data_IF_068527896962
#
_entry.id   IF_068527896962
#
_cell.length_a   1.000
_cell.length_b   1.000
_cell.length_c   1.000
_cell.angle_alpha   90.00
_cell.angle_beta   90.00
_cell.angle_gamma   90.00
#
_symmetry.space_group_name_H-M   'P 1'
#
loop_
_entity.id
_entity.type
_entity.pdbx_description
1 polymer ?
#
# COMPACT_ATOMS: atom_id res chain seq x y z
N UNK A 1 9.50 -5.18 12.26
CA UNK A 1 9.17 -3.58 13.05
C UNK A 1 7.96 -3.93 14.03
N UNK A 2 6.66 -3.44 13.31
CA UNK A 2 5.21 -3.63 14.18
C UNK A 2 4.80 -4.74 14.74
N UNK A 3 5.26 -6.17 13.98
CA UNK A 3 4.46 -6.74 15.20
C UNK A 3 5.23 -7.04 16.68
N UNK A 4 7.11 -6.83 16.69
CA UNK A 4 8.05 -6.24 18.05
C UNK A 4 6.88 -5.58 18.48
N UNK A 5 6.69 -3.95 18.16
CA UNK A 5 6.01 -2.66 19.07
C UNK A 5 4.88 -3.76 19.94
N UNK A 6 4.11 -4.05 18.70
CA UNK A 6 2.70 -4.73 19.30
C UNK A 6 3.11 -6.00 20.26
N UNK A 7 4.02 -6.91 20.02
CA UNK A 7 4.32 -7.83 20.76
C UNK A 7 4.71 -6.84 22.29
N UNK A 8 5.66 -5.76 22.66
CA UNK A 8 5.77 -5.15 23.59
C UNK A 8 4.48 -4.77 24.73
N UNK A 9 3.94 -3.93 23.74
CA UNK A 9 2.41 -3.09 24.41
C UNK A 9 1.41 -4.25 24.90
N UNK A 10 1.29 -5.77 24.00
CA UNK A 10 0.26 -6.30 24.69
C UNK A 10 0.99 -7.15 25.97
N UNK A 11 2.28 -7.01 25.86
CA UNK A 11 3.40 -7.53 27.59
C UNK A 11 2.77 -6.68 28.94
N UNK A 12 3.12 -5.50 28.34
CA UNK A 12 2.59 -4.62 28.92
C UNK A 12 0.92 -4.41 29.83
N UNK A 13 0.42 -4.51 28.56
CA UNK A 13 -1.23 -4.44 28.75
C UNK A 13 -1.88 -5.77 30.11
N UNK A 14 -1.27 -6.95 29.85
CA UNK A 14 -1.12 -8.23 30.62
C UNK A 14 -0.75 -7.71 32.04
N UNK A 15 0.40 -6.82 31.55
CA UNK A 15 0.84 -6.65 33.73
C UNK A 15 -0.35 -5.63 34.06
N UNK A 16 -1.11 -4.86 33.46
CA UNK A 16 -2.15 -3.83 34.02
C UNK A 16 -3.01 -4.42 33.69
N UNK A 17 -3.63 -5.91 33.74
CA UNK A 17 -4.64 -6.60 34.20
C UNK A 17 -5.88 -6.04 32.22
N UNK A 18 -5.04 -5.49 31.41
CA UNK A 18 -6.16 -4.93 29.86
C UNK A 18 -6.15 -6.38 29.35
N UNK A 19 -7.40 -6.43 28.76
CA UNK A 19 -7.82 -7.39 27.62
C UNK A 19 -7.47 -6.67 26.48
N UNK A 20 -6.59 -7.11 25.37
CA UNK A 20 -5.97 -7.30 23.97
C UNK A 20 -7.24 -7.40 23.02
N UNK A 21 -7.48 -6.96 22.08
CA UNK A 21 -8.47 -7.54 20.92
C UNK A 21 -7.27 -7.03 19.84
N UNK A 22 -7.40 -7.86 18.88
CA UNK A 22 -6.71 -7.92 17.71
C UNK A 22 -7.37 -8.74 16.42
N UNK A 23 -7.78 -7.92 15.59
CA UNK A 23 -8.19 -8.39 14.62
C UNK A 23 -7.68 -7.79 12.91
N UNK A 24 -7.37 -9.33 12.14
CA UNK A 24 -7.20 -8.72 10.43
C UNK A 24 -8.16 -8.41 9.95
N UNK A 25 -7.62 -6.65 9.26
CA UNK A 25 -8.75 -6.52 8.57
C UNK A 25 -7.58 -5.35 7.81
N UNK A 26 -6.19 -5.23 7.86
CA UNK A 26 -5.11 -4.46 6.91
C UNK A 26 -4.91 -5.45 5.52
N UNK A 27 -5.04 -6.53 5.87
CA UNK A 27 -5.24 -7.59 4.43
C UNK A 27 -6.27 -8.40 4.37
N UNK A 28 -6.52 -9.21 2.78
CA UNK A 28 -7.41 -9.54 2.60
C UNK A 28 -7.45 -11.30 3.56
N UNK A 29 -6.70 -11.79 3.59
CA UNK A 29 -6.45 -12.78 4.30
C UNK A 29 -5.37 -13.03 5.70
N UNK A 30 -5.65 -13.97 6.52
CA UNK A 30 -4.31 -13.89 7.79
C UNK A 30 -3.12 -14.43 6.97
N UNK A 31 -2.06 -13.91 6.81
CA UNK A 31 -0.65 -14.15 6.64
C UNK A 31 -0.51 -16.01 6.85
N UNK A 32 -0.42 -15.78 8.07
CA UNK A 32 -0.13 -17.15 8.53
C UNK A 32 -0.73 -18.04 7.96
N UNK A 33 -1.75 -17.97 7.47
CA UNK A 33 -2.72 -19.28 6.90
C UNK A 33 -2.12 -19.30 5.97
N UNK A 34 -2.19 -18.75 4.82
CA UNK A 34 -0.84 -18.81 4.02
C UNK A 34 0.20 -19.63 4.04
N UNK A 35 1.11 -18.83 5.01
CA UNK A 35 2.37 -19.42 5.05
C UNK A 35 2.06 -21.04 5.44
N UNK A 36 1.10 -21.14 6.43
CA UNK A 36 0.96 -22.64 6.57
C UNK A 36 0.22 -23.56 5.46
N UNK A 37 -0.42 -23.43 4.69
CA UNK A 37 -1.02 -23.89 3.68
C UNK A 37 0.25 -23.73 2.68
N UNK A 38 1.45 -23.31 2.79
CA UNK A 38 2.45 -23.54 1.84
C UNK A 38 3.13 -24.37 2.68
N UNK A 39 3.30 -25.14 3.53
CA UNK A 39 4.44 -25.62 4.63
C UNK A 39 5.12 -25.37 5.26
N UNK A 40 4.30 -23.88 5.85
CA UNK A 40 5.42 -23.31 6.71
C UNK A 40 6.19 -22.25 6.48
N UNK A 41 6.14 -21.88 4.78
CA UNK A 41 7.34 -21.51 3.98
C UNK A 41 6.34 -19.88 3.18
N UNK A 42 6.99 -18.90 3.56
CA UNK A 42 6.12 -17.93 2.77
C UNK A 42 6.25 -17.91 1.22
N UNK A 43 5.20 -17.76 0.42
CA UNK A 43 5.65 -18.19 -0.66
C UNK A 43 6.65 -17.08 -2.06
N UNK A 44 7.43 -17.88 -2.31
CA UNK A 44 8.00 -16.80 -3.10
C UNK A 44 7.93 -16.27 -4.46
N UNK A 45 7.05 -16.77 -5.51
CA UNK A 45 6.75 -16.28 -6.41
C UNK A 45 5.67 -16.17 -6.79
N UNK A 46 5.24 -15.32 -7.60
CA UNK A 46 3.40 -14.83 -7.39
C UNK A 46 2.85 -16.03 -7.67
N UNK A 47 3.38 -16.76 -8.74
CA UNK A 47 2.61 -18.31 -9.23
C UNK A 47 1.96 -18.99 -7.88
N UNK A 48 3.30 -19.64 -7.00
CA UNK A 48 2.59 -20.22 -6.05
C UNK A 48 1.83 -19.16 -5.41
N UNK A 49 2.14 -18.28 -5.13
CA UNK A 49 0.94 -17.67 -4.05
C UNK A 49 -0.11 -17.66 -4.72
N UNK A 50 -0.73 -17.48 -5.83
CA UNK A 50 -2.14 -17.82 -6.51
C UNK A 50 -2.37 -19.05 -6.37
N UNK A 51 -1.50 -20.02 -6.39
CA UNK A 51 -1.87 -21.55 -6.37
C UNK A 51 -2.20 -21.85 -4.99
N UNK A 52 -1.69 -21.17 -4.26
CA UNK A 52 -2.18 -21.94 -2.59
C UNK A 52 -3.35 -20.61 -2.28
N UNK A 53 -3.65 -19.31 -2.63
CA UNK A 53 -4.51 -18.52 -2.42
C UNK A 53 -5.93 -19.30 -3.41
N UNK A 54 -5.66 -19.98 -4.46
CA UNK A 54 -6.19 -20.78 -5.10
C UNK A 54 -6.91 -22.27 -4.60
N UNK A 55 -6.51 -22.31 -4.04
CA UNK A 55 -6.85 -23.67 -2.97
C UNK A 55 -7.44 -23.14 -1.59
N UNK A 56 -7.67 -22.02 -1.20
CA UNK A 56 -8.15 -21.18 -0.27
C UNK A 56 -9.82 -20.96 -0.08
N UNK A 57 -10.33 -20.99 0.84
CA UNK A 57 -11.57 -20.25 0.71
C UNK A 57 -11.38 -18.66 0.72
N UNK A 58 -12.75 -17.91 0.26
CA UNK A 58 -12.90 -16.37 0.06
C UNK A 58 -12.25 -15.88 0.97
N UNK A 59 -11.78 -14.71 1.05
CA UNK A 59 -11.35 -13.65 2.24
C UNK A 59 -12.94 -13.52 2.98
N UNK A 60 -12.53 -13.35 4.39
CA UNK A 60 -13.89 -12.89 4.98
C UNK A 60 -13.94 -12.28 4.51
N UNK A 61 -15.89 -11.47 4.91
CA UNK A 61 -16.37 -10.36 4.62
C UNK A 61 -15.65 -8.99 5.59
N UNK A 62 -15.98 -7.86 4.77
CA UNK A 62 -15.59 -6.55 5.44
C UNK A 62 -17.07 -6.50 6.80
N UNK A 63 -16.30 -6.12 7.55
CA UNK A 63 -17.08 -6.54 9.07
C UNK A 63 -18.23 -5.14 8.90
N UNK A 64 -19.37 -4.90 9.12
CA UNK A 64 -20.30 -4.34 9.35
C UNK A 64 -19.81 -2.76 9.64
N UNK A 65 -20.61 -1.42 8.92
CA UNK A 65 -20.35 -0.40 9.52
C UNK A 65 -20.91 -0.30 10.97
N UNK A 66 -20.02 0.44 11.55
CA UNK A 66 -20.29 1.10 13.08
C UNK A 66 -21.60 2.07 13.10
N UNK A 67 -22.36 2.05 13.95
CA UNK A 67 -23.38 3.21 13.87
C UNK A 67 -24.02 2.91 15.25
N UNK A 68 -24.79 4.24 15.52
CA UNK A 68 -25.23 4.25 16.57
C UNK A 68 -26.05 3.06 17.30
N UNK A 69 -26.57 2.54 16.82
CA UNK A 69 -27.37 1.32 17.20
C UNK A 69 -26.25 0.26 17.49
N UNK A 70 -25.06 0.45 16.99
CA UNK A 70 -23.99 -1.00 17.35
C UNK A 70 -23.72 -0.46 18.65
N UNK A 71 -23.27 0.79 19.24
CA UNK A 71 -22.42 1.42 19.98
C UNK A 71 -23.43 1.66 21.36
N UNK A 72 -24.81 1.04 21.31
CA UNK A 72 -25.81 0.67 22.32
C UNK A 72 -25.58 1.88 23.48
N UNK A 73 -25.13 3.09 23.08
CA UNK A 73 -25.51 4.26 24.14
C UNK A 73 -24.45 4.60 25.18
N UNK A 74 -23.25 3.49 24.41
CA UNK A 74 -21.54 3.71 24.51
C UNK A 74 -21.65 5.74 24.10
N UNK A 75 -20.91 6.38 25.08
CA UNK A 75 -20.39 7.57 25.15
C UNK A 75 -18.97 7.93 25.51
N UNK A 76 -18.07 8.34 24.87
CA UNK A 76 -16.54 8.66 25.01
C UNK A 76 -16.82 10.40 25.54
N UNK A 77 -16.34 10.23 26.96
CA UNK A 77 -16.18 11.61 27.60
C UNK A 77 -15.32 12.68 26.71
N UNK A 78 -15.68 13.85 26.60
CA UNK A 78 -15.06 14.98 26.30
C UNK A 78 -15.16 16.26 26.88
N UNK A 79 -14.20 16.67 26.69
CA UNK A 79 -13.51 18.05 27.92
C UNK A 79 -13.98 19.05 27.01
N UNK A 80 -13.69 20.36 27.12
CA UNK A 80 -14.32 21.47 26.40
C UNK A 80 -12.43 21.66 26.12
N UNK A 81 -11.50 21.00 27.06
CA UNK A 81 -9.38 21.31 26.82
C UNK A 81 -9.42 20.09 25.30
N UNK A 82 -10.36 19.53 24.99
CA UNK A 82 -10.12 18.56 24.19
C UNK A 82 -9.07 18.54 22.91
N UNK A 83 -9.22 19.67 22.20
CA UNK A 83 -8.83 19.85 21.05
C UNK A 83 -7.28 20.23 21.30
N UNK A 84 -7.19 21.07 22.25
CA UNK A 84 -5.61 21.38 22.97
C UNK A 84 -4.76 20.49 23.46
N UNK A 85 -5.55 19.25 24.03
CA UNK A 85 -4.74 17.92 24.08
C UNK A 85 -4.61 16.65 23.35
N UNK A 86 -5.93 16.48 22.53
CA UNK A 86 -5.57 15.48 21.04
C UNK A 86 -6.02 15.82 19.87
N UNK A 87 -6.50 16.98 20.27
CA UNK A 87 -6.55 17.49 18.32
C UNK A 87 -5.90 16.92 17.48
N UNK A 88 -6.09 17.07 16.66
CA UNK A 88 -5.55 16.84 15.10
C UNK A 88 -4.31 17.72 14.65
N UNK A 89 -3.20 17.55 14.78
CA UNK A 89 -2.33 19.03 14.71
C UNK A 89 -2.24 19.74 13.08
N UNK A 90 -1.98 20.50 13.03
CA UNK A 90 -1.87 20.93 11.63
C UNK A 90 -0.47 20.68 11.22
N UNK A 91 0.00 21.19 9.93
CA UNK A 91 1.13 20.83 9.53
C UNK A 91 2.41 22.30 10.00
N UNK A 92 1.77 23.40 10.10
CA UNK A 92 2.39 24.52 10.87
C UNK A 92 2.53 24.37 12.06
N UNK A 93 1.85 23.54 13.12
CA UNK A 93 1.90 22.98 14.60
C UNK A 93 3.19 21.84 14.32
N UNK A 94 3.12 21.51 13.68
CA UNK A 94 3.84 20.49 13.15
C UNK A 94 5.58 20.62 12.78
N UNK A 95 5.74 21.86 12.45
CA UNK A 95 7.22 23.03 12.07
C UNK A 95 7.25 22.76 10.28
N UNK A 96 6.18 22.25 9.67
CA UNK A 96 6.26 22.95 8.21
C UNK A 96 5.83 23.54 7.78
N UNK A 97 6.88 24.18 6.69
CA UNK A 97 6.35 25.51 6.19
C UNK A 97 5.28 24.93 4.88
N UNK A 98 4.00 25.45 5.20
CA UNK A 98 2.94 25.58 4.12
C UNK A 98 2.66 26.80 3.49
N UNK A 99 3.48 27.74 3.21
CA UNK A 99 3.47 28.91 2.19
C UNK A 99 4.02 28.52 1.08
N UNK A 100 2.53 28.74 -0.18
CA UNK A 100 2.61 28.15 -1.49
C UNK A 100 2.24 26.82 -1.60
N UNK A 101 2.09 25.95 -0.45
CA UNK A 101 1.51 25.00 -0.85
C UNK A 101 0.34 24.95 -1.60
N UNK A 102 0.38 23.82 -2.48
CA UNK A 102 -0.96 23.59 -3.82
C UNK A 102 -1.75 23.09 -3.15
N UNK A 103 -3.40 23.22 -3.31
CA UNK A 103 -4.48 21.75 -2.40
C UNK A 103 -3.75 20.17 -3.78
N UNK A 104 -3.73 19.46 -2.17
CA UNK A 104 -3.68 17.92 -2.37
C UNK A 104 -4.15 17.33 -3.71
N UNK A 105 -2.92 16.74 -4.14
CA UNK A 105 -3.61 15.69 -5.90
C UNK A 105 -4.39 14.38 -4.91
N UNK A 106 -3.70 14.39 -3.64
CA UNK A 106 -4.45 13.22 -3.31
C UNK A 106 -5.41 13.52 -1.76
N UNK A 107 -6.46 13.56 -1.36
CA UNK A 107 -6.97 14.16 -0.30
C UNK A 107 -6.98 12.97 0.68
N UNK A 108 -6.58 13.17 1.69
CA UNK A 108 -6.79 11.94 2.21
C UNK A 108 -8.25 11.69 3.13
N UNK A 109 -8.24 10.37 3.74
CA UNK A 109 -9.58 10.19 4.55
C UNK A 109 -10.15 9.17 4.13
N UNK A 110 -10.93 8.51 4.81
CA UNK A 110 -12.43 7.35 4.77
C UNK A 110 -13.23 8.07 3.64
N UNK A 111 -13.27 9.42 3.80
CA UNK A 111 -14.80 9.76 2.82
C UNK A 111 -14.32 9.54 1.47
N UNK A 112 -13.13 10.31 1.10
CA UNK A 112 -12.62 10.52 -0.05
C UNK A 112 -12.36 9.11 -0.58
N UNK A 113 -11.54 8.13 0.07
CA UNK A 113 -11.38 6.64 -0.07
C UNK A 113 -12.97 6.07 -0.88
N UNK A 114 -14.18 5.98 -0.29
CA UNK A 114 -15.39 6.05 -0.48
C UNK A 114 -15.52 6.05 -2.03
N UNK A 115 -15.74 7.88 -1.70
CA UNK A 115 -16.15 8.47 -3.18
C UNK A 115 -15.35 8.01 -4.62
N UNK A 116 -14.29 8.16 -3.79
CA UNK A 116 -13.32 7.19 -4.98
C UNK A 116 -13.34 5.73 -5.68
N UNK A 117 -13.73 5.11 -4.99
CA UNK A 117 -14.44 3.52 -4.80
C UNK A 117 -15.45 3.92 -5.81
N UNK A 118 -16.36 4.53 -5.43
CA UNK A 118 -17.71 4.43 -6.20
C UNK A 118 -17.42 4.91 -8.05
N UNK A 119 -16.86 6.19 -7.74
CA UNK A 119 -16.79 6.48 -9.41
C UNK A 119 -15.74 4.96 -9.72
N UNK A 120 -14.78 4.34 -8.83
CA UNK A 120 -13.91 3.65 -9.88
C UNK A 120 -14.78 2.21 -10.53
N UNK A 121 -15.97 1.68 -9.68
CA UNK A 121 -16.70 0.98 -9.69
C UNK A 121 -17.68 1.18 -11.16
N UNK A 122 -17.92 2.65 -11.09
CA UNK A 122 -19.01 3.40 -12.30
C UNK A 122 -17.92 3.00 -13.85
N UNK A 123 -16.95 3.07 -13.68
CA UNK A 123 -16.07 3.01 -14.98
C UNK A 123 -16.55 1.62 -15.47
N UNK A 124 -17.63 0.91 -15.31
CA UNK A 124 -18.36 -0.33 -16.65
C UNK A 124 -17.79 -0.64 -17.05
N UNK A 125 -17.31 0.40 -18.42
CA UNK A 125 -16.31 -0.22 -19.23
C UNK A 125 -14.87 -1.07 -19.15
N UNK A 126 -14.13 -0.73 -17.98
CA UNK A 126 -13.07 -1.32 -17.48
C UNK A 126 -13.35 -2.76 -16.80
N UNK A 127 -14.33 -2.56 -16.20
CA UNK A 127 -15.04 -3.91 -15.54
C UNK A 127 -15.26 -5.04 -16.66
N UNK A 128 -16.08 -4.32 -17.43
CA UNK A 128 -16.53 -5.22 -18.64
C UNK A 128 -15.42 -5.73 -19.73
N UNK A 129 -14.61 -4.97 -19.76
CA UNK A 129 -13.05 -5.03 -21.00
C UNK A 129 -12.29 -6.70 -20.36
N UNK A 130 -12.07 -6.71 -19.08
CA UNK A 130 -11.32 -7.71 -18.29
C UNK A 130 -9.78 -7.44 -19.21
N UNK A 131 -9.43 -7.05 -20.28
CA UNK A 131 -8.11 -7.22 -20.70
C UNK A 131 -7.35 -6.22 -20.07
N UNK A 132 -6.11 -5.71 -19.97
CA UNK A 132 -5.13 -5.02 -19.77
C UNK A 132 -5.06 -4.01 -19.78
N UNK A 133 -5.85 -2.84 -19.44
CA UNK A 133 -6.18 -1.75 -20.37
C UNK A 133 -5.06 -0.84 -20.64
N UNK A 134 -5.06 -1.00 -22.17
CA UNK A 134 -3.88 -0.15 -22.87
C UNK A 134 -3.12 1.10 -22.41
N UNK A 135 -2.09 1.50 -22.25
CA UNK A 135 -1.23 2.20 -21.48
C UNK A 135 -1.44 3.17 -22.35
N UNK A 136 -1.79 4.07 -22.15
CA UNK A 136 -1.79 5.68 -22.70
C UNK A 136 -1.40 6.68 -21.71
N UNK A 137 -0.82 7.90 -22.28
CA UNK A 137 -0.11 8.84 -21.71
C UNK A 137 -0.59 9.48 -20.44
N UNK A 138 -2.29 9.63 -20.59
CA UNK A 138 -3.11 10.09 -19.60
C UNK A 138 -3.01 9.11 -18.32
N UNK A 139 -2.64 7.73 -18.58
CA UNK A 139 -2.62 6.89 -17.13
C UNK A 139 -1.20 7.12 -16.55
N UNK A 140 -0.63 8.08 -16.98
CA UNK A 140 0.71 8.35 -15.87
C UNK A 140 -0.07 9.21 -14.71
N UNK A 141 -0.67 10.41 -15.09
CA UNK A 141 -1.76 11.10 -14.41
C UNK A 141 -1.73 10.51 -13.06
N UNK A 142 -2.13 11.34 -12.52
CA UNK A 142 -3.04 10.54 -10.90
C UNK A 142 -4.91 11.00 -11.52
N UNK A 143 -5.27 9.35 -11.04
CA UNK A 143 -6.84 9.21 -10.93
C UNK A 143 -7.64 9.59 -10.44
N UNK A 144 -8.37 10.69 -10.45
CA UNK A 144 -9.83 10.21 -9.44
C UNK A 144 -10.65 8.76 -9.37
N UNK A 145 -9.82 8.51 -9.95
CA UNK A 145 -10.69 6.86 -9.07
C UNK A 145 -9.15 5.62 -8.82
N UNK A 146 -8.32 6.50 -8.63
CA UNK A 146 -6.70 5.85 -8.08
C UNK A 146 -7.18 5.20 -6.80
N UNK A 147 -7.16 4.26 -6.12
CA UNK A 147 -7.05 4.04 -4.71
C UNK A 147 -5.86 3.15 -3.51
N UNK A 148 -5.02 3.16 -4.24
CA UNK A 148 -3.49 2.53 -3.88
C UNK A 148 -3.06 3.75 -2.34
N UNK A 149 -3.11 5.24 -2.62
CA UNK A 149 -3.16 5.56 -1.07
C UNK A 149 -4.05 5.28 -0.05
N UNK A 150 -5.19 4.87 -0.33
CA UNK A 150 -6.05 5.11 0.39
C UNK A 150 -6.10 3.22 0.82
N UNK A 151 -5.83 2.42 0.03
CA UNK A 151 -5.45 0.81 0.57
C UNK A 151 -3.82 1.10 1.57
N UNK A 152 -3.41 1.59 1.44
CA UNK A 152 -1.86 1.81 2.42
C UNK A 152 -2.33 2.64 3.85
N UNK A 153 -2.96 3.21 3.36
CA UNK A 153 -3.51 3.86 4.48
C UNK A 153 -4.58 3.67 5.98
N UNK A 154 -5.53 2.40 4.89
CA UNK A 154 -6.15 1.79 5.57
C UNK A 154 -7.94 2.54 5.24
N UNK A 155 -7.67 3.76 4.79
CA UNK A 155 -8.49 4.79 4.70
C UNK A 155 -9.82 3.87 3.73
N UNK A 156 -9.39 2.68 2.84
CA UNK A 156 -10.55 2.02 2.65
C UNK A 156 -9.60 0.69 2.56
N UNK A 157 -10.88 -0.15 2.69
CA UNK A 157 -10.68 -1.25 3.31
C UNK A 157 -10.23 -2.75 2.01
N UNK A 158 -9.69 -3.64 2.17
CA UNK A 158 -9.47 -4.26 0.97
C UNK A 158 -10.23 -5.72 0.93
N UNK A 159 -11.11 -5.61 2.00
CA UNK A 159 -12.25 -6.61 1.93
C UNK A 159 -13.39 -6.29 1.11
N UNK A 160 -13.56 -5.05 1.79
CA UNK A 160 -14.68 -3.85 0.83
C UNK A 160 -14.65 -4.06 -0.70
N UNK A 161 -13.54 -3.59 -1.12
CA UNK A 161 -12.85 -3.32 -2.20
C UNK A 161 -13.00 -4.87 -3.23
N UNK A 162 -12.27 -6.06 -2.46
CA UNK A 162 -12.39 -7.11 -3.04
C UNK A 162 -13.67 -7.22 -3.21
N UNK A 163 -15.21 -7.50 -2.45
CA UNK A 163 -16.23 -8.41 -2.55
C UNK A 163 -17.19 -6.98 -3.47
N UNK A 164 -17.14 -5.74 -3.17
CA UNK A 164 -17.49 -5.03 -4.59
C UNK A 164 -17.09 -5.03 -5.51
N UNK A 165 -15.92 -5.16 -5.65
CA UNK A 165 -15.53 -5.83 -7.25
C UNK A 165 -15.94 -7.39 -7.71
N UNK A 166 -16.04 -7.90 -7.09
CA UNK A 166 -16.58 -9.06 -7.03
C UNK A 166 -17.74 -9.81 -7.35
N UNK A 167 -19.11 -8.88 -6.87
CA UNK A 167 -20.16 -8.22 -6.96
C UNK A 167 -20.77 -7.92 -8.31
N UNK A 168 -19.67 -6.60 -8.63
CA UNK A 168 -20.11 -5.79 -10.10
C UNK A 168 -19.72 -6.74 -10.82
N UNK A 169 -18.66 -7.75 -10.69
CA UNK A 169 -17.83 -8.53 -12.22
C UNK A 169 -19.14 -9.49 -12.13
N UNK A 170 -20.11 -10.35 -11.07
CA UNK A 170 -20.49 -11.10 -10.64
C UNK A 170 -22.23 -10.62 -11.65
N UNK A 171 -22.36 -9.44 -11.29
CA UNK A 171 -23.37 -8.77 -12.21
C UNK A 171 -23.17 -8.42 -13.73
N UNK A 172 -22.22 -7.74 -14.10
CA UNK A 172 -21.68 -7.29 -15.52
C UNK A 172 -21.52 -9.11 -16.79
N UNK A 173 -20.72 -9.74 -15.92
CA UNK A 173 -20.13 -10.83 -16.46
C UNK A 173 -21.11 -12.59 -16.37
N UNK A 174 -21.59 -12.19 -15.29
CA UNK A 174 -22.71 -13.75 -14.98
C UNK A 174 -21.97 -14.91 -15.11
N UNK A 175 -20.52 -14.83 -14.52
CA UNK A 175 -19.56 -15.52 -14.01
C UNK A 175 -19.01 -15.78 -12.69
N UNK A 176 -18.18 -16.62 -12.26
CA UNK A 176 -17.47 -16.69 -11.42
C UNK A 176 -16.05 -15.75 -11.45
N UNK A 177 -15.32 -14.55 -10.70
CA UNK A 177 -14.85 -13.99 -11.21
C UNK A 177 -12.82 -14.49 -11.00
N UNK A 178 -12.33 -14.42 -12.28
CA UNK A 178 -10.81 -15.27 -11.71
C UNK A 178 -10.14 -14.45 -11.13
N UNK A 179 -8.70 -15.09 -10.38
CA UNK A 179 -8.10 -14.56 -9.54
C UNK A 179 -7.65 -12.91 -9.92
N UNK A 180 -7.31 -12.63 -11.83
CA UNK A 180 -6.67 -12.16 -11.94
C UNK A 180 -7.56 -10.59 -11.96
N UNK A 181 -9.38 -10.56 -11.58
CA UNK A 181 -9.80 -9.45 -11.58
C UNK A 181 -8.85 -8.41 -9.82
N UNK A 182 -8.60 -9.43 -8.88
CA UNK A 182 -8.06 -9.05 -7.57
C UNK A 182 -6.83 -9.11 -8.13
N UNK A 183 -6.14 -8.87 -9.07
CA UNK A 183 -4.75 -9.08 -9.21
C UNK A 183 -3.65 -7.75 -8.41
N UNK A 184 -4.33 -6.52 -8.56
CA UNK A 184 -3.67 -5.69 -7.34
C UNK A 184 -3.53 -5.80 -6.06
N UNK A 185 -4.55 -6.24 -5.62
CA UNK A 185 -4.82 -6.59 -4.31
C UNK A 185 -4.15 -7.65 -3.68
N UNK A 186 -4.00 -8.96 -4.81
CA UNK A 186 -2.85 -9.84 -4.38
C UNK A 186 -1.98 -9.56 -4.79
N UNK A 187 -1.29 -9.02 -5.09
CA UNK A 187 0.26 -8.24 -5.13
C UNK A 187 0.47 -7.77 -3.90
N UNK A 188 0.07 -6.93 -3.35
CA UNK A 188 -0.06 -6.34 -1.84
C UNK A 188 -0.46 -7.51 -0.88
N UNK A 189 -0.75 -8.88 -0.91
CA UNK A 189 -0.94 -9.36 0.13
C UNK A 189 0.13 -10.52 -0.26
N UNK A 190 1.06 -10.66 -1.78
CA UNK A 190 2.08 -11.13 -1.56
C UNK A 190 2.99 -10.64 -0.99
N UNK A 191 3.10 -9.83 -1.20
CA UNK A 191 4.61 -8.86 -0.62
C UNK A 191 4.44 -9.17 0.63
N UNK A 192 3.12 -9.06 1.45
CA UNK A 192 3.16 -8.54 2.84
C UNK A 192 3.38 -9.83 3.32
N UNK A 193 2.99 -11.28 2.74
CA UNK A 193 3.35 -12.57 3.44
C UNK A 193 4.77 -12.81 3.03
N UNK A 194 5.33 -12.24 2.38
CA UNK A 194 7.19 -12.48 1.96
C UNK A 194 7.45 -11.69 2.85
N UNK A 195 7.26 -10.57 3.23
CA UNK A 195 7.79 -9.65 4.57
C UNK A 195 7.74 -10.03 5.55
N UNK A 196 6.54 -10.63 5.64
CA UNK A 196 6.16 -10.62 7.67
C UNK A 196 6.68 -11.50 8.47
N UNK A 197 7.71 -12.28 8.18
CA UNK A 197 8.77 -13.34 8.34
C UNK A 197 9.90 -13.20 8.54
N UNK A 198 10.48 -12.08 7.65
CA UNK A 198 11.57 -11.62 7.16
C UNK A 198 12.01 -10.35 7.47
N UNK A 199 12.46 -10.06 8.94
CA UNK A 199 13.41 -9.27 9.67
C UNK A 199 13.94 -7.93 8.50
N UNK A 200 14.82 -8.67 7.66
CA UNK A 200 16.10 -7.94 6.88
C UNK A 200 15.22 -7.68 5.19
N UNK A 201 13.66 -7.93 5.09
CA UNK A 201 12.69 -7.63 3.63
C UNK A 201 13.55 -6.45 2.70
N UNK A 202 13.79 -5.42 3.74
CA UNK A 202 14.27 -4.23 3.43
C UNK A 202 15.75 -3.69 2.90
N UNK A 203 16.34 -5.13 3.04
CA UNK A 203 18.01 -5.26 3.23
C UNK A 203 18.43 -6.01 2.05
N UNK A 204 19.70 -5.72 1.60
CA UNK A 204 19.76 -6.84 0.65
C UNK A 204 20.88 -7.66 1.53
N UNK A 205 22.00 -7.30 2.58
CA UNK A 205 22.72 -8.12 3.16
C UNK A 205 22.10 -8.57 4.50
N UNK A 206 22.26 -10.06 4.79
CA UNK A 206 21.42 -10.95 5.69
C UNK A 206 19.52 -10.80 5.52
N UNK A 207 19.59 -11.29 3.89
CA UNK A 207 17.84 -11.28 3.01
C UNK A 207 18.28 -12.30 2.93
N UNK A 208 17.19 -13.29 3.31
CA UNK A 208 17.85 -14.90 2.33
C UNK A 208 17.35 -14.87 1.24
N UNK A 209 16.66 -13.99 1.02
CA UNK A 209 15.72 -13.99 -0.59
C UNK A 209 15.92 -12.97 -1.80
N UNK A 210 17.31 -12.20 -0.81
CA UNK A 210 17.96 -11.18 -1.70
C UNK A 210 18.96 -11.60 -2.40
N UNK A 211 19.25 -11.71 -3.68
CA UNK A 211 21.20 -12.03 -4.24
C UNK A 211 21.43 -10.53 -3.99
N UNK A 212 23.20 -11.36 -3.66
CA UNK A 212 24.12 -10.05 -3.43
C UNK A 212 24.95 -9.62 -4.18
N UNK A 213 24.70 -8.16 -4.68
CA UNK A 213 25.10 -7.74 -6.11
C UNK A 213 25.72 -6.38 -4.74
N UNK A 214 27.00 -6.50 -5.97
CA UNK A 214 28.06 -5.69 -5.48
C UNK A 214 27.99 -3.89 -6.06
N UNK A 215 26.95 -3.31 -5.66
CA UNK A 215 26.14 -2.33 -6.22
C UNK A 215 27.26 -1.24 -5.62
N UNK A 216 27.34 -0.46 -6.81
CA UNK A 216 28.07 1.00 -6.42
C UNK A 216 27.86 2.18 -5.48
N UNK A 217 28.75 2.50 -4.70
CA UNK A 217 28.37 3.53 -3.65
C UNK A 217 28.52 5.34 -4.58
N UNK A 218 27.73 5.75 -5.31
CA UNK A 218 27.34 7.08 -6.39
C UNK A 218 26.70 8.10 -5.10
N UNK A 219 26.72 8.57 -4.24
CA UNK A 219 25.45 9.57 -3.88
C UNK A 219 25.55 10.66 -4.79
N UNK A 220 26.42 11.00 -5.34
CA UNK A 220 26.33 12.18 -6.44
C UNK A 220 24.76 11.53 -7.30
N UNK A 221 24.94 10.67 -7.92
CA UNK A 221 24.65 10.19 -8.75
C UNK A 221 23.01 9.59 -8.17
N UNK A 222 23.31 9.24 -6.68
CA UNK A 222 21.65 8.55 -6.29
C UNK A 222 21.00 9.97 -5.92
N UNK A 223 21.78 11.27 -5.70
CA UNK A 223 21.14 12.97 -5.27
C UNK A 223 20.79 13.34 -6.81
N UNK A 224 20.85 13.49 -7.59
CA UNK A 224 20.57 13.58 -8.87
C UNK A 224 19.34 12.70 -9.60
N UNK A 225 19.56 11.37 -9.15
CA UNK A 225 18.12 10.85 -9.44
C UNK A 225 17.15 11.51 -8.47
N UNK A 226 17.37 11.03 -7.43
CA UNK A 226 16.33 11.65 -6.42
C UNK A 226 15.45 12.84 -6.28
N UNK A 227 16.72 14.10 -6.96
CA UNK A 227 15.81 15.68 -7.49
C UNK A 227 15.39 15.72 -8.81
N UNK A 228 15.16 14.88 -9.54
CA UNK A 228 14.97 14.84 -11.08
C UNK A 228 16.06 15.36 -12.03
N UNK A 229 17.33 15.38 -11.37
CA UNK A 229 17.99 16.14 -12.34
C UNK A 229 19.23 14.98 -12.89
N UNK A 230 18.92 14.12 -13.44
CA UNK A 230 19.50 13.00 -14.41
C UNK A 230 19.95 13.40 -15.52
N UNK A 231 19.21 14.80 -16.07
CA UNK A 231 19.32 15.08 -17.62
C UNK A 231 19.07 14.07 -18.78
N UNK A 232 18.29 13.25 -17.89
CA UNK A 232 17.14 12.56 -18.88
C UNK A 232 16.08 12.98 -18.68
N UNK A 233 14.94 13.52 -19.63
CA UNK A 233 13.75 14.51 -19.21
C UNK A 233 12.38 13.59 -18.60
N UNK A 234 12.52 12.52 -19.37
CA UNK A 234 11.43 11.06 -18.67
C UNK A 234 12.03 10.80 -17.70
N UNK A 235 13.07 10.24 -16.98
CA UNK A 235 13.21 10.11 -15.72
C UNK A 235 12.76 11.47 -14.72
N UNK A 236 13.53 12.75 -14.92
CA UNK A 236 13.24 13.41 -14.13
C UNK A 236 12.15 14.08 -14.19
N UNK A 237 11.29 14.00 -14.96
CA UNK A 237 9.56 14.38 -14.62
C UNK A 237 8.73 13.22 -13.86
N UNK A 238 9.37 12.20 -14.41
CA UNK A 238 8.39 11.16 -12.87
C UNK A 238 9.15 11.66 -12.08
N UNK A 239 10.25 11.60 -11.48
CA UNK A 239 10.65 11.98 -10.08
C UNK A 239 10.45 13.10 -9.49
N UNK A 240 9.96 14.23 -10.37
CA UNK A 240 9.51 15.66 -10.02
C UNK A 240 7.94 15.38 -9.73
N UNK A 241 7.22 14.36 -10.42
CA UNK A 241 5.38 14.38 -10.55
C UNK A 241 5.81 13.20 -8.87
N UNK A 242 6.71 12.24 -8.50
CA UNK A 242 6.96 11.84 -7.42
C UNK A 242 6.68 12.49 -6.13
N UNK A 243 7.56 13.45 -6.19
CA UNK A 243 7.66 14.60 -5.18
C UNK A 243 7.00 15.66 -4.75
N UNK A 244 6.04 16.00 -6.22
CA UNK A 244 5.06 17.15 -5.78
C UNK A 244 3.82 16.27 -5.67
N UNK A 245 3.38 15.45 -6.05
CA UNK A 245 1.95 15.03 -5.57
C UNK A 245 2.22 13.31 -4.88
N UNK A 246 3.14 12.75 -4.76
CA UNK A 246 3.29 11.69 -4.03
C UNK A 246 3.00 10.51 -4.25
N UNK A 247 2.52 10.28 -5.80
CA UNK A 247 2.08 9.14 -6.77
C UNK A 247 2.50 8.88 -7.99
N UNK A 248 3.19 7.81 -8.36
CA UNK A 248 3.43 8.04 -10.12
C UNK A 248 2.80 6.29 -10.51
N UNK A 249 2.76 6.15 -11.92
CA UNK A 249 2.08 5.04 -12.16
C UNK A 249 3.17 3.58 -12.33
N UNK A 250 2.71 2.76 -11.69
CA UNK A 250 3.41 1.58 -11.56
C UNK A 250 4.56 1.32 -12.63
N UNK A 251 4.51 1.88 -14.32
CA UNK A 251 5.11 1.62 -15.31
C UNK A 251 6.53 2.80 -15.10
N UNK A 252 5.96 3.62 -14.60
CA UNK A 252 7.04 4.80 -14.53
C UNK A 252 7.63 4.69 -13.10
N UNK A 253 7.37 3.91 -12.06
CA UNK A 253 7.98 3.11 -10.96
C UNK A 253 9.52 2.32 -11.74
N UNK A 254 8.67 1.27 -12.43
CA UNK A 254 9.80 0.73 -13.35
C UNK A 254 10.59 1.07 -14.20
N UNK A 255 10.77 2.17 -14.94
CA UNK A 255 11.57 3.21 -15.50
C UNK A 255 12.35 3.73 -14.88
N UNK A 256 12.13 4.62 -13.59
CA UNK A 256 13.21 4.79 -12.33
C UNK A 256 13.32 4.37 -11.39
N UNK A 257 13.18 3.14 -11.04
CA UNK A 257 14.21 2.06 -10.49
C UNK A 257 15.04 1.50 -11.36
N UNK A 258 14.66 0.96 -12.99
CA UNK A 258 15.87 0.51 -13.76
C UNK A 258 16.76 1.26 -13.82
N UNK A 259 16.44 2.78 -13.91
CA UNK A 259 17.35 3.72 -14.54
C UNK A 259 18.49 3.55 -12.82
N UNK A 260 17.70 3.64 -11.95
CA UNK A 260 19.25 3.90 -10.75
C UNK A 260 19.90 2.43 -10.41
N UNK A 261 19.04 1.50 -10.57
CA UNK A 261 19.82 -0.06 -10.08
C UNK A 261 20.66 -0.64 -11.40
N UNK A 262 19.74 -1.84 -12.25
CA UNK A 262 20.59 -2.64 -13.31
C UNK A 262 20.49 -2.07 -14.36
N UNK A 263 19.80 -1.19 -14.64
CA UNK A 263 19.30 0.00 -15.97
C UNK A 263 20.98 0.42 -16.34
N UNK A 264 21.23 1.72 -15.88
CA UNK A 264 21.88 3.11 -15.79
C UNK A 264 23.11 3.22 -14.67
N UNK A 265 22.25 3.13 -13.45
CA UNK A 265 23.28 3.61 -12.11
C UNK A 265 24.06 2.56 -11.48
N UNK A 266 23.99 1.73 -11.59
CA UNK A 266 24.30 0.80 -10.67
C UNK A 266 23.99 1.06 -9.27
N UNK A 267 23.43 1.40 -9.17
CA UNK A 267 22.99 1.83 -7.01
C UNK A 267 22.07 0.57 -7.14
N UNK A 268 22.53 0.90 -5.08
CA UNK A 268 21.48 -0.72 -4.94
C UNK A 268 20.08 0.14 -4.42
N UNK A 269 19.42 -0.92 -4.74
CA UNK A 269 17.71 -0.57 -5.01
C UNK A 269 17.29 -0.25 -3.80
N UNK A 270 18.09 -0.55 -2.48
CA UNK A 270 17.82 -0.01 -1.02
C UNK A 270 17.61 1.16 -0.61
N UNK A 271 18.51 2.12 -1.45
CA UNK A 271 18.25 3.57 -1.35
C UNK A 271 17.07 4.39 -2.48
N UNK A 272 16.53 3.48 -3.56
CA UNK A 272 15.72 3.97 -3.96
C UNK A 272 14.40 3.52 -3.74
N UNK A 273 14.23 2.76 -2.59
CA UNK A 273 13.02 2.64 -1.77
C UNK A 273 12.85 3.42 -0.65
N UNK A 274 14.39 3.74 -0.13
CA UNK A 274 14.29 4.82 0.62
C UNK A 274 13.83 6.05 0.40
N UNK A 275 14.05 6.71 -1.08
CA UNK A 275 13.23 7.50 -1.55
C UNK A 275 11.91 7.58 -1.87
N UNK A 276 11.19 6.26 -2.00
CA UNK A 276 10.26 5.65 -2.43
C UNK A 276 9.30 5.81 -1.01
N UNK A 277 10.13 5.77 0.82
CA UNK A 277 9.63 5.73 1.61
C UNK A 277 9.06 7.21 1.64
N UNK A 278 10.21 7.86 1.71
CA UNK A 278 10.09 9.36 1.86
C UNK A 278 8.69 9.60 0.93
N UNK A 279 8.73 9.41 -0.54
CA UNK A 279 7.56 10.54 -0.96
C UNK A 279 6.47 10.18 -1.55
N UNK A 280 6.22 8.29 -1.87
CA UNK A 280 5.42 7.83 -2.19
C UNK A 280 4.45 7.17 -1.39
N UNK A 281 3.01 8.12 -1.39
CA UNK A 281 1.92 7.61 -0.36
C UNK A 281 1.30 6.11 -0.02
N UNK A 282 1.59 5.67 -1.26
CA UNK A 282 1.51 4.00 -0.96
C UNK A 282 2.39 3.14 -1.27
N UNK A 283 3.57 3.93 -0.97
CA UNK A 283 5.02 3.22 -0.02
C UNK A 283 4.67 2.34 1.03
N UNK A 284 4.39 1.09 1.34
CA UNK A 284 4.49 0.22 2.66
C UNK A 284 5.63 -0.05 2.81
N UNK A 285 6.14 -0.80 3.56
CA UNK A 285 7.25 -1.28 3.74
C UNK A 285 7.99 -2.28 3.42
N UNK A 286 6.17 -3.37 3.30
CA UNK A 286 6.51 -4.59 2.78
C UNK A 286 6.68 -4.76 1.04
N UNK A 287 5.51 -3.93 0.34
CA UNK A 287 5.09 -3.49 -0.69
C UNK A 287 6.29 -2.82 -1.60
N UNK A 288 6.88 -2.19 -1.10
CA UNK A 288 8.45 -0.67 -1.48
C UNK A 288 9.39 -2.12 -1.63
N UNK A 289 9.61 -2.31 -0.62
CA UNK A 289 11.02 -3.47 -0.35
C UNK A 289 10.78 -4.30 -1.62
N UNK A 290 9.51 -4.99 -1.70
CA UNK A 290 9.48 -6.34 -2.84
C UNK A 290 9.71 -5.98 -4.29
#
# INVERSE_FOLDING_TARGET
>A
FGRVRDQNIMAMCREMGISVISRVSHTLYRLESIIEKNGGKAPLTYHQFQTVVASMDSPPPAEPRISARTTDGVHTPVTDDHDDRFGVPTLEELGFDTEGLLPPVWTGGESEALARLERHLERKAWVASFGRPKMTPQSLLASQTGLSPYLRFGCLSTRLFYYQLTDLYKKIKKACPPLSLHGQLLWREFFYCAATNNSNFDRMNGNPICVQIPWDKNPEALAKWATGQTGFPWIDAIMTQLREEGWIHHLARHAVACFLTRGDLWISWEEGMKVFEELLLDADWSVNAG
#
